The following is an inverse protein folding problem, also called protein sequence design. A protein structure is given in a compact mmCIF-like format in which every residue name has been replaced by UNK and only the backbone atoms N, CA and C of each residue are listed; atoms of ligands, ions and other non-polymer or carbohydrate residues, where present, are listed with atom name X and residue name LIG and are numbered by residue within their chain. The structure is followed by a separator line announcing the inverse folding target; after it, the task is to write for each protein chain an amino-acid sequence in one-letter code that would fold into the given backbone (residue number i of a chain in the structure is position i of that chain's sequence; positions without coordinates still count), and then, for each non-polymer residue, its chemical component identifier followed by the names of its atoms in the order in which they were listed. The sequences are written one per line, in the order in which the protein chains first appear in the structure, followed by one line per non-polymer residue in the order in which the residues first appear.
data_IF_778831557359
#
_entry.id   IF_778831557359
#
_cell.length_a   1.000
_cell.length_b   1.000
_cell.length_c   1.000
_cell.angle_alpha   90.00
_cell.angle_beta   90.00
_cell.angle_gamma   90.00
#
_symmetry.space_group_name_H-M   'P 1'
#
loop_
_entity.id
_entity.type
_entity.pdbx_description
1 polymer ?
#
# COMPACT_ATOMS: atom_id res chain seq x y z
N UNK A 1 13.32 12.10 26.55
CA UNK A 1 12.10 11.38 25.99
C UNK A 1 11.19 10.44 26.49
N UNK A 2 9.83 10.27 26.04
CA UNK A 2 9.15 9.32 26.70
C UNK A 2 9.10 7.72 25.83
N UNK A 3 8.64 6.64 26.73
CA UNK A 3 9.19 5.40 25.92
C UNK A 3 7.83 5.40 25.16
N UNK A 4 7.87 4.62 24.11
CA UNK A 4 6.93 4.77 22.97
C UNK A 4 5.78 3.43 23.53
N UNK A 5 4.59 3.86 23.54
CA UNK A 5 3.48 2.60 24.01
C UNK A 5 3.13 1.71 22.76
N UNK A 6 3.46 2.33 21.46
CA UNK A 6 3.26 1.44 20.35
C UNK A 6 4.25 1.84 19.23
N UNK A 7 4.75 0.91 18.29
CA UNK A 7 6.13 0.58 17.50
C UNK A 7 5.03 -0.10 16.13
N UNK A 8 4.99 -0.05 15.05
CA UNK A 8 4.13 -0.27 14.36
C UNK A 8 5.25 -1.31 12.93
N UNK A 9 5.45 -2.45 13.06
CA UNK A 9 5.85 -3.28 11.91
C UNK A 9 5.56 -3.58 10.99
N UNK A 10 6.04 -3.36 10.00
CA UNK A 10 5.40 -2.95 8.19
C UNK A 10 6.99 -3.98 7.52
N UNK A 11 6.26 -4.64 6.57
CA UNK A 11 6.64 -5.68 5.83
C UNK A 11 6.20 -5.36 4.18
N UNK A 12 7.14 -4.70 3.46
CA UNK A 12 6.73 -4.54 2.17
C UNK A 12 6.97 -5.85 1.23
N UNK A 13 6.60 -6.33 0.36
CA UNK A 13 6.96 -7.67 -0.44
C UNK A 13 6.35 -7.26 -2.19
N UNK A 14 7.12 -6.80 -2.79
CA UNK A 14 6.69 -6.87 -3.88
C UNK A 14 6.72 -8.04 -4.81
N UNK A 15 5.34 -8.68 -5.41
CA UNK A 15 5.06 -9.65 -5.73
C UNK A 15 5.35 -9.45 -7.36
N UNK A 16 3.86 -9.28 -8.38
CA UNK A 16 4.53 -9.33 -9.57
C UNK A 16 4.12 -7.40 -9.65
N UNK A 17 5.16 -6.66 -10.15
CA UNK A 17 5.21 -5.46 -10.60
C UNK A 17 3.31 -4.90 -11.45
N UNK A 18 2.80 -4.24 -10.73
CA UNK A 18 3.09 -2.83 -9.50
C UNK A 18 2.36 -3.48 -8.61
N UNK A 19 2.06 -4.70 -8.26
CA UNK A 19 1.42 -5.56 -6.89
C UNK A 19 2.25 -5.61 -6.05
N UNK A 20 1.84 -5.45 -4.79
CA UNK A 20 2.61 -4.97 -3.72
C UNK A 20 1.65 -5.70 -2.35
N UNK A 21 2.43 -6.40 -1.88
CA UNK A 21 1.36 -6.12 -0.53
C UNK A 21 2.49 -5.73 1.03
N UNK A 22 1.22 -5.47 1.46
CA UNK A 22 2.24 -4.76 2.98
C UNK A 22 1.72 -5.27 4.04
N UNK A 23 2.53 -6.35 4.99
CA UNK A 23 2.18 -6.87 6.20
C UNK A 23 2.38 -6.09 7.18
N UNK A 24 1.24 -5.61 7.79
CA UNK A 24 1.07 -4.75 9.37
C UNK A 24 1.06 -5.78 10.19
N UNK A 25 2.18 -5.24 11.59
CA UNK A 25 1.49 -5.75 12.61
C UNK A 25 0.51 -5.86 13.60
N UNK A 26 -0.12 -7.17 13.64
CA UNK A 26 -1.71 -6.59 14.06
C UNK A 26 -2.77 -7.37 13.11
N UNK A 27 -2.34 -6.69 11.87
CA UNK A 27 -3.51 -7.84 10.93
C UNK A 27 -3.37 -8.92 10.56
N UNK A 28 -4.57 -9.58 9.92
CA UNK A 28 -4.25 -11.57 9.73
C UNK A 28 -3.74 -11.25 8.19
N UNK A 29 -4.16 -10.36 7.51
CA UNK A 29 -4.10 -10.61 6.01
C UNK A 29 -3.34 -9.25 5.96
N UNK A 30 -2.83 -9.05 4.63
CA UNK A 30 -1.61 -8.16 4.06
C UNK A 30 -2.85 -6.91 3.32
N UNK A 31 -2.24 -5.92 2.91
CA UNK A 31 -2.70 -4.89 2.70
C UNK A 31 -2.21 -5.04 0.97
N UNK A 32 -3.69 -4.76 0.11
CA UNK A 32 -3.12 -4.99 -1.81
C UNK A 32 -2.48 -3.78 -1.83
N UNK A 33 -1.54 -3.24 -2.63
CA UNK A 33 -1.57 -2.14 -3.18
C UNK A 33 -0.74 -2.67 -4.50
N UNK A 34 -1.13 -1.27 -5.64
CA UNK A 34 -0.71 -1.88 -6.79
C UNK A 34 -1.65 0.03 -7.68
N UNK A 35 -1.55 -0.30 -8.86
CA UNK A 35 -2.13 1.06 -10.19
C UNK A 35 -3.77 0.73 -10.47
N UNK A 36 -4.32 1.61 -10.60
CA UNK A 36 -5.50 1.98 -10.96
C UNK A 36 -5.88 2.85 -12.03
N UNK A 37 -7.24 3.17 -12.88
CA UNK A 37 -7.69 4.42 -13.38
C UNK A 37 -6.64 5.13 -14.43
N UNK A 38 -6.58 6.40 -14.18
CA UNK A 38 -5.39 7.16 -14.67
C UNK A 38 -4.06 6.99 -14.15
N UNK A 39 -3.71 6.36 -13.00
CA UNK A 39 -2.42 5.83 -12.20
C UNK A 39 -1.39 4.79 -13.37
N UNK A 40 -2.30 3.95 -13.78
CA UNK A 40 -1.71 2.83 -14.40
C UNK A 40 -1.63 3.03 -15.91
N UNK A 41 -2.04 4.08 -16.22
CA UNK A 41 -1.90 5.08 -17.66
C UNK A 41 -0.58 5.76 -17.67
N UNK A 42 -0.18 6.44 -16.27
CA UNK A 42 1.09 7.23 -16.50
C UNK A 42 2.08 6.87 -16.32
N UNK A 43 2.04 5.27 -15.84
CA UNK A 43 3.01 4.33 -15.30
C UNK A 43 3.39 3.39 -16.69
N UNK A 44 2.08 3.53 -17.79
CA UNK A 44 2.51 2.79 -19.04
C UNK A 44 2.41 0.79 -18.78
N UNK A 45 1.44 0.74 -17.19
CA UNK A 45 1.87 -0.78 -17.46
C UNK A 45 -0.36 -1.45 -16.61
N UNK A 46 -0.21 -1.98 -17.54
CA UNK A 46 -2.12 -2.72 -17.34
C UNK A 46 -1.57 -3.78 -16.64
N UNK A 47 -2.15 -3.57 -14.94
CA UNK A 47 -2.02 -5.03 -14.03
C UNK A 47 -3.29 -6.05 -14.25
N UNK A 48 -3.11 -6.93 -13.88
CA UNK A 48 -4.18 -8.06 -13.81
C UNK A 48 -4.89 -7.60 -13.13
N UNK A 49 -4.90 -7.46 -12.36
CA UNK A 49 -5.54 -6.24 -10.90
C UNK A 49 -5.90 -5.29 -10.99
N UNK A 50 -6.52 -4.37 -10.54
CA UNK A 50 -6.27 -3.21 -10.32
C UNK A 50 -6.56 -2.81 -8.59
N UNK A 51 -5.68 -2.18 -7.71
CA UNK A 51 -5.83 -2.10 -6.49
C UNK A 51 -5.13 -0.83 -6.21
N UNK A 52 -5.35 -0.04 -5.39
CA UNK A 52 -5.46 1.64 -4.31
C UNK A 52 -3.81 1.39 -4.56
N UNK A 53 -3.30 2.28 -4.57
CA UNK A 53 -1.72 2.93 -5.00
C UNK A 53 -1.58 3.39 -3.16
N UNK A 54 -0.14 3.66 -3.08
CA UNK A 54 0.79 4.05 -1.48
C UNK A 54 -0.09 5.65 -1.27
N UNK A 55 -0.19 6.06 -2.77
CA UNK A 55 -0.62 7.54 -2.30
C UNK A 55 -1.98 7.82 -2.01
N UNK A 56 -3.04 7.18 -2.95
CA UNK A 56 -3.90 7.33 -2.57
C UNK A 56 -4.43 7.24 -0.76
N UNK A 57 -3.89 5.51 -0.38
CA UNK A 57 -4.36 5.64 1.25
C UNK A 57 -2.85 6.73 2.04
N UNK A 58 -2.16 7.49 1.85
CA UNK A 58 -1.43 8.55 2.16
C UNK A 58 -2.46 9.78 1.99
N UNK A 59 -2.79 10.14 1.09
CA UNK A 59 -4.29 10.91 0.91
C UNK A 59 -5.24 10.83 1.84
N UNK A 60 -5.44 9.78 2.16
CA UNK A 60 -7.17 9.11 2.55
C UNK A 60 -6.63 9.33 3.96
N UNK A 61 -5.69 9.31 4.56
CA UNK A 61 -5.01 9.01 5.96
C UNK A 61 -4.73 10.91 5.99
N UNK A 62 -4.34 11.43 5.49
CA UNK A 62 -4.10 12.82 5.90
C UNK A 62 -5.49 13.67 5.62
N UNK A 63 -6.66 13.28 4.73
CA UNK A 63 -7.76 13.84 4.34
C UNK A 63 -8.70 13.57 6.15
N UNK A 64 -8.62 12.22 6.72
CA UNK A 64 -9.59 12.12 7.58
C UNK A 64 -10.45 10.75 7.18
#
# INVERSE_FOLDING_TARGET
MGQPIALTKITIEQNKPPHRQAFVDGFEEPFDFGTHGGVKEFYGHDPDVEYPSTLDHIVAAAGG
#
